data_IF_681261204163
#
_entry.id   IF_681261204163
#
_cell.length_a   1.000
_cell.length_b   1.000
_cell.length_c   1.000
_cell.angle_alpha   90.00
_cell.angle_beta   90.00
_cell.angle_gamma   90.00
#
_symmetry.space_group_name_H-M   'P 1'
#
loop_
_entity.id
_entity.type
_entity.pdbx_description
1 polymer ?
#
# COMPACT_ATOMS: atom_id res chain seq x y z
N UNK A 1 -22.62 16.09 2.74
CA UNK A 1 -21.06 15.55 2.30
C UNK A 1 -20.48 16.92 1.52
N UNK A 2 -19.60 17.07 1.68
CA UNK A 2 -19.12 17.83 1.18
C UNK A 2 -18.59 17.93 -0.46
N UNK A 3 -18.47 18.67 -1.01
CA UNK A 3 -17.94 19.22 -2.38
C UNK A 3 -17.04 18.31 -2.92
N UNK A 4 -15.48 18.80 -1.70
CA UNK A 4 -14.65 18.11 -2.53
C UNK A 4 -14.15 17.82 -1.05
N UNK A 5 -13.18 16.61 -0.73
CA UNK A 5 -12.43 15.99 0.29
C UNK A 5 -11.06 15.07 -0.32
N UNK A 6 -10.02 15.98 1.02
CA UNK A 6 -8.96 15.80 0.50
C UNK A 6 -8.29 15.44 2.28
N UNK A 7 -7.66 13.62 2.01
CA UNK A 7 -7.42 13.03 2.72
C UNK A 7 -6.04 13.64 3.90
N UNK A 8 -5.67 14.18 3.11
CA UNK A 8 -3.71 14.89 3.18
C UNK A 8 -4.33 15.83 3.71
N UNK A 9 -5.52 16.86 3.83
CA UNK A 9 -5.43 18.01 3.88
C UNK A 9 -6.28 18.12 5.77
N UNK A 10 -7.48 16.90 5.47
CA UNK A 10 -8.30 16.35 6.75
C UNK A 10 -7.44 15.77 7.98
N UNK A 11 -5.94 14.87 7.92
CA UNK A 11 -5.44 14.34 8.69
C UNK A 11 -4.09 14.71 7.80
N UNK A 12 -3.87 15.94 8.10
CA UNK A 12 -2.25 16.36 7.83
C UNK A 12 -0.91 16.09 8.25
N UNK A 13 -1.53 15.43 10.23
CA UNK A 13 -0.38 15.14 10.79
C UNK A 13 -0.60 13.39 10.48
N UNK A 14 -0.56 12.91 9.33
CA UNK A 14 -0.38 11.70 9.21
C UNK A 14 0.88 11.61 7.80
N UNK A 15 1.90 11.23 8.40
CA UNK A 15 2.62 11.66 7.40
C UNK A 15 2.78 10.21 6.04
N UNK A 16 2.29 9.25 6.33
CA UNK A 16 1.98 8.22 5.54
C UNK A 16 0.91 8.42 3.98
N UNK A 17 -0.53 9.42 4.27
CA UNK A 17 -0.91 9.78 3.32
C UNK A 17 0.00 10.92 2.30
N UNK A 18 1.28 11.29 2.58
CA UNK A 18 2.21 11.86 1.42
C UNK A 18 3.08 10.90 0.89
N UNK A 19 3.06 9.82 0.87
CA UNK A 19 4.59 8.39 0.58
C UNK A 19 3.31 8.39 -0.57
N UNK A 20 4.14 7.85 -1.95
CA UNK A 20 4.35 7.74 -3.16
C UNK A 20 5.05 6.72 -2.91
N UNK A 21 4.35 5.50 -2.98
CA UNK A 21 5.36 3.87 -2.84
C UNK A 21 5.33 3.44 -4.72
N UNK A 22 6.46 2.86 -4.42
CA UNK A 22 6.88 2.38 -5.93
C UNK A 22 7.10 0.82 -5.70
N UNK A 23 6.11 0.01 -7.11
CA UNK A 23 6.20 -1.06 -6.93
C UNK A 23 7.19 -1.99 -7.42
N UNK A 24 8.08 -1.31 -8.21
CA UNK A 24 9.04 -1.79 -9.08
C UNK A 24 8.43 -2.67 -10.37
N UNK A 25 9.44 -3.25 -10.84
CA UNK A 25 8.79 -5.11 -11.81
C UNK A 25 8.25 -5.57 -11.45
N UNK A 26 7.96 -5.16 -10.25
CA UNK A 26 6.79 -6.47 -9.53
C UNK A 26 4.66 -6.20 -9.77
N UNK A 27 4.41 -7.41 -10.25
CA UNK A 27 2.74 -6.80 -10.24
C UNK A 27 2.19 -7.02 -9.00
N UNK A 28 2.61 -6.13 -8.21
CA UNK A 28 2.02 -6.14 -6.30
C UNK A 28 1.63 -5.02 -6.03
N UNK A 29 0.92 -4.85 -7.36
CA UNK A 29 -0.42 -3.58 -7.16
C UNK A 29 -1.01 -3.88 -5.64
N UNK A 30 -1.88 -4.56 -5.78
CA UNK A 30 -2.67 -5.25 -4.62
C UNK A 30 -1.68 -5.36 -3.54
N UNK A 31 -1.00 -5.35 -3.00
CA UNK A 31 -0.36 -5.19 -1.57
C UNK A 31 0.26 -4.12 -1.53
N UNK A 32 0.88 -3.11 -2.32
CA UNK A 32 1.58 -1.81 -1.98
C UNK A 32 0.36 -0.74 -1.75
N UNK A 33 -0.72 -1.01 -2.55
CA UNK A 33 -1.70 -0.24 -1.89
C UNK A 33 -2.76 -0.42 -0.74
N UNK A 34 -2.68 -2.00 -0.71
CA UNK A 34 -3.40 -1.96 0.62
C UNK A 34 -2.59 -1.95 2.17
N UNK A 35 -1.19 -1.95 1.64
CA UNK A 35 -0.24 -1.69 3.01
C UNK A 35 -0.36 0.22 2.84
N UNK A 36 -0.38 0.68 2.03
CA UNK A 36 -0.51 2.03 1.88
C UNK A 36 -1.85 2.58 2.69
N UNK A 37 -2.78 2.18 2.30
CA UNK A 37 -3.99 2.74 2.81
C UNK A 37 -4.56 1.76 4.71
N UNK A 38 -3.91 0.83 4.48
CA UNK A 38 -3.87 0.61 5.88
C UNK A 38 -2.52 1.65 6.64
N UNK A 39 -1.80 1.55 6.55
CA UNK A 39 -0.94 2.49 7.32
C UNK A 39 -1.37 3.80 7.35
N UNK A 40 -1.98 4.47 6.40
CA UNK A 40 -2.99 5.59 6.75
C UNK A 40 -3.95 5.59 7.68
N UNK A 41 -4.95 4.25 7.60
CA UNK A 41 -6.04 4.58 8.33
C UNK A 41 -5.26 4.18 9.67
N UNK A 42 -4.07 3.23 9.81
CA UNK A 42 -3.27 3.11 11.29
C UNK A 42 -3.50 4.45 11.88
N UNK A 43 -2.29 5.40 11.38
CA UNK A 43 -1.86 6.60 11.61
C UNK A 43 -3.27 7.26 12.20
N UNK A 44 -4.48 7.09 11.64
CA UNK A 44 -5.70 7.87 11.20
C UNK A 44 -6.73 7.77 12.72
N UNK A 45 -6.56 6.20 12.55
CA UNK A 45 -7.69 5.40 13.61
C UNK A 45 -6.85 6.00 15.13
N UNK A 46 -5.24 5.94 15.13
CA UNK A 46 -4.45 6.30 16.37
C UNK A 46 -4.17 7.90 16.98
N UNK A 47 -4.93 8.52 16.11
CA UNK A 47 -4.76 10.16 16.14
C UNK A 47 -3.17 10.49 15.75
N UNK A 48 -2.75 10.13 14.88
CA UNK A 48 -1.40 10.14 14.61
C UNK A 48 -0.30 9.76 15.78
N UNK A 49 -0.76 8.99 16.84
CA UNK A 49 0.12 8.43 17.64
C UNK A 49 0.88 6.88 17.50
N UNK A 50 0.47 6.21 16.53
CA UNK A 50 1.16 5.53 15.38
C UNK A 50 1.16 5.99 14.02
N UNK A 51 2.66 6.10 14.08
CA UNK A 51 2.54 6.45 12.31
C UNK A 51 3.91 5.64 11.87
N UNK A 52 3.72 4.42 11.43
CA UNK A 52 4.23 3.48 10.95
C UNK A 52 3.48 2.88 9.20
N UNK A 53 4.65 2.79 8.27
CA UNK A 53 4.53 2.08 7.14
C UNK A 53 4.32 0.83 7.22
N UNK A 54 3.48 -0.02 6.92
CA UNK A 54 3.12 -1.41 7.08
C UNK A 54 3.92 -2.24 5.84
N UNK A 55 4.43 -3.34 6.06
CA UNK A 55 4.96 -4.35 5.15
C UNK A 55 4.32 -4.84 3.77
N UNK A 56 4.32 -4.19 2.47
CA UNK A 56 4.00 -4.77 1.67
C UNK A 56 5.05 -5.76 1.13
N UNK A 57 5.84 -5.91 1.28
CA UNK A 57 6.78 -7.28 1.13
C UNK A 57 6.13 -8.21 1.90
N UNK A 58 5.87 -7.83 3.02
CA UNK A 58 4.97 -9.17 4.01
C UNK A 58 3.54 -9.99 2.77
N UNK A 59 2.39 -8.90 3.19
CA UNK A 59 1.35 -8.50 1.99
C UNK A 59 1.55 -9.84 0.97
N UNK A 60 2.97 -9.32 0.09
CA UNK A 60 2.84 -9.61 -1.01
C UNK A 60 4.00 -11.28 -1.27
N UNK A 61 4.49 -11.95 0.10
CA UNK A 61 5.44 -12.06 -0.14
C UNK A 61 4.68 -14.03 0.71
N UNK A 62 3.59 -13.30 1.99
CA UNK A 62 3.28 -14.54 2.94
C UNK A 62 1.72 -14.84 2.79
N UNK A 63 1.02 -13.78 2.03
CA UNK A 63 -0.52 -13.85 1.54
C UNK A 63 -0.33 -15.32 0.59
N UNK A 64 -0.90 -15.98 1.66
CA UNK A 64 -1.14 -17.20 0.53
C UNK A 64 -2.31 -17.67 -0.84
N UNK A 65 -3.11 -17.19 -0.42
CA UNK A 65 -4.22 -16.88 -1.72
C UNK A 65 -3.80 -15.81 -2.40
N UNK A 66 -2.46 -15.61 -3.15
CA UNK A 66 -2.26 -14.56 -3.52
C UNK A 66 -1.28 -14.95 -4.41
N UNK A 67 -0.95 -14.64 -5.74
CA UNK A 67 0.26 -14.75 -6.43
C UNK A 67 0.99 -13.79 -6.11
N UNK A 68 1.71 -12.86 -5.66
CA UNK A 68 2.80 -12.12 -5.37
C UNK A 68 2.57 -11.10 -6.31
N UNK A 69 4.22 -11.33 -7.19
CA UNK A 69 4.39 -10.38 -8.30
C UNK A 69 3.14 -10.76 -9.91
N UNK A 70 2.90 -11.79 -9.14
CA UNK A 70 1.81 -12.16 -10.80
C UNK A 70 0.59 -11.73 -11.06
N UNK A 71 -0.10 -11.59 -9.60
CA UNK A 71 -1.73 -11.44 -9.41
C UNK A 71 -2.21 -11.43 -7.76
N UNK A 72 -3.03 -10.45 -7.81
CA UNK A 72 -3.58 -10.82 -6.34
C UNK A 72 -4.90 -9.89 -6.12
N UNK A 73 -5.71 -9.91 -5.13
CA UNK A 73 -6.49 -8.98 -4.89
C UNK A 73 -6.50 -8.20 -3.37
N UNK A 74 -6.50 -6.94 -3.14
CA UNK A 74 -6.53 -6.12 -2.13
C UNK A 74 -6.97 -7.39 -0.75
N UNK A 75 -8.47 -7.62 -1.14
CA UNK A 75 -9.69 -8.33 -0.40
C UNK A 75 -8.63 -8.96 0.55
N UNK A 76 -7.39 -9.71 -0.29
CA UNK A 76 -7.01 -11.32 0.52
C UNK A 76 -5.95 -10.37 1.90
N UNK A 77 -5.23 -9.09 1.11
CA UNK A 77 -4.23 -8.26 2.80
C UNK A 77 -5.16 -7.78 3.37
N UNK A 78 -6.44 -7.04 3.25
CA UNK A 78 -6.97 -6.78 4.25
C UNK A 78 -7.60 -7.93 5.26
N UNK A 79 -7.62 -9.42 4.84
CA UNK A 79 -8.11 -10.06 5.62
C UNK A 79 -7.06 -10.87 6.30
N UNK A 80 -5.48 -10.76 5.81
CA UNK A 80 -4.24 -11.01 6.43
C UNK A 80 -4.19 -10.14 7.38
N UNK A 81 -4.60 -9.02 7.36
CA UNK A 81 -4.20 -8.00 8.66
C UNK A 81 -5.44 -8.49 9.60
N UNK A 82 -6.16 -8.84 9.35
CA UNK A 82 -7.24 -8.57 10.41
C UNK A 82 -6.74 -10.38 11.49
N UNK A 83 -6.39 -11.21 10.77
CA UNK A 83 -6.39 -12.87 11.03
C UNK A 83 -4.77 -13.08 11.17
N UNK A 84 -4.01 -12.63 10.71
CA UNK A 84 -2.04 -12.77 10.92
C UNK A 84 -1.58 -11.33 11.15
N UNK A 85 -2.34 -10.51 11.48
CA UNK A 85 -1.77 -8.89 11.14
C UNK A 85 -0.39 -8.59 10.06
N UNK A 86 0.18 -7.14 10.03
CA UNK A 86 1.45 -6.98 9.33
C UNK A 86 2.33 -6.21 9.88
N UNK A 87 3.77 -6.29 9.92
CA UNK A 87 4.79 -5.86 10.55
C UNK A 87 4.99 -4.57 9.50
N UNK A 88 5.71 -3.81 10.39
CA UNK A 88 6.31 -2.70 9.70
C UNK A 88 7.74 -2.77 8.36
N UNK A 89 7.51 -1.90 7.30
CA UNK A 89 8.07 -1.90 6.23
C UNK A 89 8.03 -0.95 5.22
N UNK A 90 9.18 -0.43 5.01
CA UNK A 90 9.09 0.95 4.20
C UNK A 90 9.71 0.83 3.09
N UNK A 91 10.22 1.92 2.12
CA UNK A 91 10.30 1.83 0.84
C UNK A 91 12.03 0.65 0.53
N UNK A 92 12.28 0.55 -0.77
CA UNK A 92 13.31 -0.42 -0.96
C UNK A 92 14.76 0.07 -0.05
N UNK A 93 15.43 -0.43 0.44
CA UNK A 93 16.68 0.29 0.98
C UNK A 93 16.36 0.75 2.49
N UNK A 94 15.51 0.87 2.66
CA UNK A 94 15.02 1.40 3.96
C UNK A 94 15.03 0.25 5.55
N UNK A 95 15.86 0.73 6.56
CA UNK A 95 16.72 0.21 7.91
C UNK A 95 15.92 0.50 8.97
N UNK A 96 14.69 1.31 9.03
CA UNK A 96 14.05 1.71 9.95
C UNK A 96 12.71 1.12 9.98
N UNK A 97 12.67 -0.42 9.59
CA UNK A 97 11.19 -0.99 9.78
C UNK A 97 11.56 -2.90 9.29
N UNK A 98 10.80 -3.37 9.78
CA UNK A 98 10.70 -4.91 10.25
C UNK A 98 11.61 -5.67 8.77
N UNK A 99 10.28 -5.25 7.76
CA UNK A 99 10.21 -6.03 6.51
C UNK A 99 10.08 -4.71 5.39
N UNK A 100 11.45 -4.46 5.05
CA UNK A 100 11.65 -3.53 3.68
C UNK A 100 11.18 -4.11 2.49
N UNK A 101 10.63 -3.26 1.13
CA UNK A 101 10.22 -3.62 -0.11
C UNK A 101 11.63 -4.00 -0.98
N UNK A 102 11.67 -5.55 -1.17
CA UNK A 102 12.87 -6.02 -1.73
C UNK A 102 13.06 -5.71 -3.31
N UNK A 103 11.72 -5.14 -3.60
CA UNK A 103 11.87 -5.05 -5.20
C UNK A 103 12.64 -3.70 -5.35
N UNK A 104 13.73 -3.63 -6.67
CA UNK A 104 14.17 -1.89 -6.98
C UNK A 104 13.08 -1.01 -7.12
N UNK A 105 12.88 -0.10 -7.36
CA UNK A 105 12.48 1.11 -7.80
C UNK A 105 12.79 1.16 -9.32
N UNK A 106 11.94 1.13 -9.92
CA UNK A 106 12.32 1.92 -11.88
C UNK A 106 10.87 2.45 -12.34
N UNK A 107 11.14 2.97 -13.53
CA UNK A 107 9.74 4.29 -13.99
C UNK A 107 9.91 5.09 -13.35
N UNK A 108 10.82 5.42 -13.05
CA UNK A 108 11.18 6.94 -12.90
C UNK A 108 11.76 8.17 -13.91
N UNK A 109 11.10 8.92 -14.54
CA UNK A 109 11.29 9.45 -15.40
C UNK A 109 12.79 10.32 -15.47
N UNK A 110 13.10 10.31 -14.32
CA UNK A 110 14.74 11.09 -14.08
C UNK A 110 15.62 10.59 -14.07
N UNK A 111 15.64 9.29 -14.27
CA UNK A 111 16.86 8.09 -14.40
C UNK A 111 17.00 7.34 -14.88
N UNK A 112 15.80 7.12 -15.80
CA UNK A 112 15.67 6.37 -17.30
C UNK A 112 16.36 4.62 -16.40
N UNK A 113 16.00 4.50 -15.43
CA UNK A 113 15.81 2.73 -14.65
C UNK A 113 14.40 2.43 -15.29
N UNK A 114 14.51 1.79 -16.45
CA UNK A 114 13.42 0.92 -17.39
C UNK A 114 13.05 -0.28 -15.92
N UNK A 115 11.96 -0.52 -16.03
CA UNK A 115 11.27 -1.43 -15.60
C UNK A 115 11.56 -2.66 -16.90
N UNK A 116 12.99 -3.27 -16.63
CA UNK A 116 13.40 -4.37 -17.22
C UNK A 116 12.76 -5.78 -16.68
N UNK A 117 12.41 -6.13 -17.32
CA UNK A 117 12.03 -8.12 -16.97
C UNK A 117 10.71 -8.10 -15.59
N UNK A 118 10.60 -9.16 -15.19
CA UNK A 118 9.39 -9.04 -14.15
C UNK A 118 10.27 -9.71 -12.82
N UNK A 119 10.16 -8.87 -11.71
CA UNK A 119 10.53 -9.47 -10.22
C UNK A 119 10.18 -10.80 -9.91
N UNK A 120 10.63 -11.58 -9.25
CA UNK A 120 10.24 -12.74 -8.78
C UNK A 120 9.21 -12.49 -7.80
N UNK A 121 7.94 -13.29 -7.05
CA UNK A 121 7.51 -13.22 -6.10
C UNK A 121 8.81 -13.37 -4.72
N UNK A 122 8.69 -12.70 -4.20
CA UNK A 122 9.94 -12.92 -2.13
C UNK A 122 9.60 -14.23 -2.08
N UNK A 123 10.44 -14.95 -1.11
CA UNK A 123 9.94 -15.98 -0.29
C UNK A 123 9.18 -15.09 0.80
N UNK A 124 8.20 -15.82 1.55
CA UNK A 124 7.73 -16.11 2.82
C UNK A 124 9.17 -15.74 4.17
N UNK A 125 9.13 -14.56 4.28
CA UNK A 125 9.89 -14.51 5.40
C UNK A 125 9.57 -14.12 6.82
N UNK A 126 9.90 -14.85 7.65
CA UNK A 126 8.36 -14.63 9.34
C UNK A 126 10.32 -13.85 9.91
N UNK A 127 11.40 -13.11 9.72
CA UNK A 127 11.88 -12.54 10.63
C UNK A 127 12.32 -11.19 9.66
N UNK A 128 12.26 -10.57 10.64
CA UNK A 128 12.94 -8.83 10.59
C UNK A 128 14.50 -8.53 9.73
N UNK A 129 14.71 -7.92 9.34
CA UNK A 129 16.10 -7.50 8.83
C UNK A 129 17.25 -7.46 9.90
N UNK A 130 18.22 -7.66 9.27
CA UNK A 130 18.93 -7.67 10.35
C UNK A 130 19.41 -6.04 10.90
N UNK A 131 19.91 -5.97 12.49
CA UNK A 131 20.01 -4.49 12.78
C UNK A 131 18.72 -4.30 13.12
N UNK A 132 17.37 -4.39 12.79
CA UNK A 132 16.01 -3.93 13.44
C UNK A 132 15.36 -4.77 14.90
N UNK A 133 15.59 -3.80 16.09
CA UNK A 133 15.58 -4.12 16.96
C UNK A 133 14.06 -4.62 17.68
N UNK A 134 12.69 -5.03 16.99
CA UNK A 134 11.92 -5.50 17.23
C UNK A 134 12.03 -6.60 16.69
N UNK A 135 11.07 -7.67 17.39
CA UNK A 135 11.08 -9.20 16.59
C UNK A 135 10.31 -8.84 15.54
N UNK A 136 9.68 -10.03 14.96
CA UNK A 136 9.16 -10.30 13.48
C UNK A 136 7.37 -10.69 13.93
N UNK A 137 7.39 -10.67 15.31
CA UNK A 137 6.17 -11.13 16.24
C UNK A 137 5.23 -10.05 17.41
N UNK A 138 6.71 -9.19 17.67
CA UNK A 138 6.04 -7.84 18.81
C UNK A 138 5.49 -6.89 17.49
N UNK A 139 6.67 -6.69 16.11
CA UNK A 139 6.08 -5.67 14.83
C UNK A 139 4.79 -5.57 14.28
N UNK A 140 4.25 -6.27 14.81
CA UNK A 140 2.58 -7.22 14.01
C UNK A 140 1.69 -6.05 14.56
N UNK A 141 0.94 -5.77 13.74
CA UNK A 141 -0.11 -4.57 13.69
C UNK A 141 -0.85 -5.40 12.95
N UNK A 142 -2.39 -5.36 13.79
CA UNK A 142 -3.69 -6.06 13.33
C UNK A 142 -4.87 -5.15 13.26
N UNK A 143 -5.53 -5.56 12.61
CA UNK A 143 -7.22 -4.80 11.98
C UNK A 143 -8.01 -5.24 12.84
N UNK A 144 -9.19 -4.02 13.44
CA UNK A 144 -10.23 -5.09 13.72
C UNK A 144 -10.93 -5.70 12.98
N UNK A 145 -11.65 -5.57 11.71
CA UNK A 145 -12.21 -5.85 10.82
C UNK A 145 -11.87 -5.69 9.31
N UNK A 146 -12.27 -6.61 8.51
CA UNK A 146 -11.72 -6.05 6.83
C UNK A 146 -13.65 -6.09 6.30
N UNK A 147 -13.70 -5.38 5.20
CA UNK A 147 -14.94 -5.55 4.32
C UNK A 147 -15.10 -5.28 3.73
N UNK A 148 -16.25 -5.49 2.43
CA UNK A 148 -16.15 -4.38 0.90
C UNK A 148 -17.26 -3.19 1.75
N UNK A 149 -16.69 -2.29 0.74
CA UNK A 149 -17.83 -1.40 0.73
C UNK A 149 -18.79 -1.53 -0.94
N UNK A 150 -19.99 -1.00 -0.52
CA UNK A 150 -20.82 -1.37 -1.57
C UNK A 150 -20.21 -0.36 -2.71
N UNK A 151 -20.87 -0.65 -4.05
CA UNK A 151 -20.81 -0.04 -5.69
C UNK A 151 -21.39 1.24 -5.19
N UNK A 152 -21.36 2.06 -4.66
CA UNK A 152 -22.16 3.33 -4.26
C UNK A 152 -21.20 4.64 -4.09
N UNK A 153 -20.92 5.46 -5.14
CA UNK A 153 -20.72 6.86 -4.26
C UNK A 153 -20.18 6.97 -2.92
N UNK A 154 -21.81 7.58 -2.84
CA UNK A 154 -22.30 7.82 -1.44
C UNK A 154 -21.45 6.81 -0.24
N UNK A 155 -21.43 5.61 -0.55
CA UNK A 155 -21.19 4.37 0.82
C UNK A 155 -19.37 4.47 0.54
N UNK A 156 -18.63 4.87 -0.83
CA UNK A 156 -16.87 5.12 -0.59
C UNK A 156 -16.59 6.55 0.22
N UNK A 157 -17.51 7.39 -0.71
CA UNK A 157 -17.35 8.60 0.05
C UNK A 157 -17.37 8.63 1.61
N UNK A 158 -18.45 8.03 2.06
CA UNK A 158 -18.67 8.58 3.37
C UNK A 158 -17.51 7.33 4.04
N UNK A 159 -17.03 6.88 4.11
CA UNK A 159 -16.56 5.91 3.87
C UNK A 159 -15.01 6.31 4.27
N UNK A 160 -14.23 6.95 3.09
CA UNK A 160 -13.00 7.75 2.94
C UNK A 160 -13.16 8.48 3.93
N UNK A 161 -14.23 9.74 3.68
CA UNK A 161 -14.27 10.56 5.32
C UNK A 161 -14.26 10.31 6.40
N UNK A 162 -14.82 9.13 7.26
CA UNK A 162 -14.97 8.68 8.55
C UNK A 162 -13.61 7.78 8.46
N UNK A 163 -13.46 6.87 7.88
CA UNK A 163 -12.20 6.10 8.17
C UNK A 163 -10.82 6.12 7.53
N UNK A 164 -10.79 6.98 6.52
CA UNK A 164 -9.96 7.49 5.96
C UNK A 164 -9.46 6.84 4.40
N UNK A 165 -8.46 6.70 3.48
CA UNK A 165 -8.17 5.87 2.06
C UNK A 165 -8.64 4.33 1.74
N UNK A 166 -9.26 4.32 0.94
CA UNK A 166 -9.30 3.01 0.79
C UNK A 166 -8.79 2.42 -0.35
N UNK A 167 -8.44 0.98 -1.00
CA UNK A 167 -7.82 -0.05 -1.80
C UNK A 167 -9.37 0.03 -2.91
N UNK A 168 -8.85 0.31 -4.15
CA UNK A 168 -9.73 0.20 -5.36
C UNK A 168 -8.89 -0.59 -6.79
N UNK A 169 -9.78 -1.11 -7.43
CA UNK A 169 -9.41 -1.56 -8.69
C UNK A 169 -10.25 -1.35 -9.60
N UNK A 170 -9.23 -0.56 -11.23
CA UNK A 170 -10.08 -0.46 -11.85
C UNK A 170 -8.86 -1.33 -13.62
N UNK A 171 -9.84 -1.09 -14.27
CA UNK A 171 -9.30 -1.73 -15.82
C UNK A 171 -8.30 -0.07 -16.35
N UNK A 172 -7.34 -0.88 -16.15
CA UNK A 172 -6.09 -0.21 -17.10
C UNK A 172 -6.15 -0.35 -18.99
N UNK A 173 -6.21 0.97 -19.44
CA UNK A 173 -6.44 0.97 -20.74
C UNK A 173 -4.98 1.19 -20.99
N UNK A 174 -4.71 1.68 -23.18
CA UNK A 174 -3.11 2.32 -22.95
C UNK A 174 -2.97 3.54 -23.11
N UNK A 175 -4.61 4.23 -23.36
CA UNK A 175 -5.01 5.74 -23.12
C UNK A 175 -4.08 6.25 -21.70
N UNK A 176 -4.77 5.47 -20.93
CA UNK A 176 -4.16 5.88 -19.56
C UNK A 176 -2.67 5.70 -19.26
N UNK A 177 -1.61 5.53 -19.88
CA UNK A 177 -0.11 5.41 -20.18
C UNK A 177 -0.08 6.89 -20.56
N UNK A 178 -0.48 7.24 -21.76
CA UNK A 178 -0.47 8.74 -22.15
C UNK A 178 -1.15 9.94 -21.20
N UNK A 179 -2.37 9.15 -20.53
CA UNK A 179 -2.64 10.10 -19.59
C UNK A 179 -1.29 10.57 -18.55
N UNK A 180 -0.73 9.61 -18.30
CA UNK A 180 0.22 10.34 -16.72
C UNK A 180 1.08 10.14 -17.24
N UNK A 181 1.64 10.02 -18.75
CA UNK A 181 2.97 10.42 -19.58
C UNK A 181 2.83 11.89 -19.41
N UNK A 182 1.99 12.52 -19.88
CA UNK A 182 1.68 13.59 -20.57
C UNK A 182 1.83 15.18 -19.70
N UNK A 183 1.73 15.16 -18.05
CA UNK A 183 1.82 15.51 -16.71
C UNK A 183 1.13 16.79 -16.95
N UNK A 184 -0.11 16.40 -18.20
CA UNK A 184 -0.88 18.12 -18.36
C UNK A 184 -1.99 17.93 -17.01
N UNK A 185 -1.70 17.20 -16.12
CA UNK A 185 -3.40 17.26 -15.40
C UNK A 185 -4.36 16.95 -15.82
N UNK A 186 -5.93 16.65 -15.02
CA UNK A 186 -6.94 16.75 -15.35
C UNK A 186 -7.51 15.50 -14.91
N UNK A 187 -8.67 15.21 -15.40
CA UNK A 187 -9.99 14.20 -15.18
C UNK A 187 -9.61 12.70 -15.82
N UNK A 188 -8.94 11.46 -16.09
CA UNK A 188 -9.27 10.42 -16.57
C UNK A 188 -10.76 9.46 -16.76
N UNK A 189 -10.87 9.08 -17.80
CA UNK A 189 -12.08 8.95 -18.20
C UNK A 189 -12.02 7.43 -19.30
#
# INVERSE_FOLDING_TARGET
MTEVFDARVKWNYCRSLFIIHNQGNCRGCWAVAAAAAMSDRLCIATNGTIQVELSAEELLSCVSDSHGCHTGWPYHAWKYLVEQGVVTGGSYGSKDSCLPYSTKPCGISDFDIECQGKAPTPSCVRQCQPGYNISFQEDKHYGKSYYNISNSTIAIQRDIMTYGPVTAGFKVYEDFRHFISNKTGGIYR
#
